data_IF_385110129261
#
_entry.id   IF_385110129261
#
_cell.length_a   1.000
_cell.length_b   1.000
_cell.length_c   1.000
_cell.angle_alpha   90.00
_cell.angle_beta   90.00
_cell.angle_gamma   90.00
#
_symmetry.space_group_name_H-M   'P 1'
#
loop_
_entity.id
_entity.type
_entity.pdbx_description
1 polymer ?
#
# COMPACT_ATOMS: atom_id res chain seq x y z
N UNK A 1 8.68 -43.78 15.48
CA UNK A 1 10.07 -42.94 15.66
C UNK A 1 9.31 -42.88 14.06
N UNK A 2 9.25 -43.56 12.67
CA UNK A 2 9.02 -42.77 11.36
C UNK A 2 8.06 -41.76 10.95
N UNK A 3 7.03 -42.19 11.59
CA UNK A 3 5.37 -41.72 11.40
C UNK A 3 5.23 -40.16 11.81
N UNK A 4 6.45 -39.73 12.73
CA UNK A 4 6.74 -38.07 13.05
C UNK A 4 7.07 -37.76 12.14
N UNK A 5 8.19 -38.26 11.06
CA UNK A 5 8.85 -37.72 9.98
C UNK A 5 8.23 -37.70 8.61
N UNK A 6 7.22 -38.40 8.38
CA UNK A 6 6.55 -38.29 7.11
C UNK A 6 5.37 -37.15 7.27
N UNK A 7 4.23 -37.01 8.19
CA UNK A 7 3.81 -35.70 8.74
C UNK A 7 4.83 -34.32 8.55
N UNK A 8 5.88 -34.35 9.32
CA UNK A 8 6.98 -33.34 9.25
C UNK A 8 7.28 -32.99 7.55
N UNK A 9 7.27 -33.55 6.83
CA UNK A 9 8.14 -33.96 5.55
C UNK A 9 6.51 -33.08 4.73
N UNK A 10 5.37 -33.48 4.91
CA UNK A 10 4.48 -33.55 4.12
C UNK A 10 3.77 -31.86 4.47
N UNK A 11 3.81 -31.52 5.89
CA UNK A 11 3.65 -30.43 6.29
C UNK A 11 5.18 -29.56 5.58
N UNK A 12 6.31 -29.62 6.09
CA UNK A 12 7.27 -28.91 5.10
C UNK A 12 6.86 -28.85 3.07
N UNK A 13 6.59 -29.78 2.70
CA UNK A 13 5.99 -29.27 1.37
C UNK A 13 4.71 -28.84 0.85
N UNK A 14 3.39 -28.69 2.04
CA UNK A 14 2.50 -27.65 1.69
C UNK A 14 3.23 -26.39 2.08
N UNK A 15 3.43 -26.54 2.72
CA UNK A 15 4.33 -24.92 3.43
C UNK A 15 4.73 -24.44 2.20
N UNK A 16 6.01 -25.24 1.96
CA UNK A 16 6.89 -24.79 0.50
C UNK A 16 6.02 -24.31 -0.46
N UNK A 17 5.03 -25.15 -1.19
CA UNK A 17 3.62 -25.00 -2.10
C UNK A 17 3.02 -23.26 -2.06
N UNK A 18 2.78 -23.10 -0.41
CA UNK A 18 1.71 -22.16 -0.53
C UNK A 18 2.74 -20.86 -0.43
N UNK A 19 4.21 -21.26 0.61
CA UNK A 19 4.96 -19.89 0.11
C UNK A 19 5.18 -19.49 -1.21
N UNK A 20 4.91 -20.71 -2.04
CA UNK A 20 5.61 -20.36 -3.54
C UNK A 20 4.60 -19.52 -4.68
N UNK A 21 3.16 -19.72 -4.35
CA UNK A 21 2.04 -18.92 -4.64
C UNK A 21 1.95 -18.02 -3.83
N UNK A 22 1.70 -17.72 -3.07
CA UNK A 22 1.96 -16.28 -2.20
C UNK A 22 3.03 -15.12 -3.30
N UNK A 23 4.39 -15.98 -3.14
CA UNK A 23 5.45 -14.73 -4.15
C UNK A 23 4.90 -14.70 -5.16
N UNK A 24 4.56 -15.74 -6.18
CA UNK A 24 4.03 -16.09 -7.33
C UNK A 24 3.13 -14.67 -7.44
N UNK A 25 1.85 -15.10 -6.76
CA UNK A 25 0.61 -13.98 -6.82
C UNK A 25 1.01 -12.21 -6.32
N UNK A 26 1.99 -12.20 -5.71
CA UNK A 26 2.58 -10.83 -5.54
C UNK A 26 3.38 -10.41 -6.10
N UNK A 27 4.25 -11.49 -6.56
CA UNK A 27 5.16 -10.84 -8.61
C UNK A 27 4.34 -10.64 -9.45
N UNK A 28 3.07 -11.58 -9.49
CA UNK A 28 2.12 -10.70 -10.67
C UNK A 28 1.53 -9.52 -10.31
N UNK A 29 1.28 -9.32 -8.76
CA UNK A 29 0.88 -7.71 -8.90
C UNK A 29 1.66 -7.19 -9.05
N UNK A 30 3.06 -7.32 -8.65
CA UNK A 30 3.92 -6.41 -8.89
C UNK A 30 4.37 -6.01 -10.28
N UNK A 31 3.93 -7.11 -11.42
CA UNK A 31 4.23 -6.77 -12.74
C UNK A 31 3.17 -5.69 -13.11
N UNK A 32 1.91 -5.99 -12.82
CA UNK A 32 0.84 -4.96 -13.29
C UNK A 32 1.32 -3.69 -12.93
N UNK A 33 1.67 -3.45 -11.38
CA UNK A 33 2.08 -2.19 -11.11
C UNK A 33 2.80 -1.73 -11.71
N UNK A 34 3.88 -2.49 -12.27
CA UNK A 34 4.94 -1.89 -13.40
C UNK A 34 4.97 -1.25 -14.46
N UNK A 35 4.03 -2.52 -15.14
CA UNK A 35 3.15 -2.08 -16.29
C UNK A 35 2.24 -0.55 -16.43
N UNK A 36 1.55 -0.39 -15.43
CA UNK A 36 0.67 0.71 -15.20
C UNK A 36 1.82 1.90 -15.07
N UNK A 37 2.88 1.62 -13.62
CA UNK A 37 3.52 2.97 -13.70
C UNK A 37 4.43 3.47 -14.77
N UNK A 38 5.06 2.40 -15.74
CA UNK A 38 5.90 2.91 -16.87
C UNK A 38 4.79 3.46 -17.81
N UNK A 39 3.26 2.85 -18.48
CA UNK A 39 2.87 3.45 -18.96
C UNK A 39 2.19 4.90 -18.53
N UNK A 40 1.87 5.18 -17.09
CA UNK A 40 1.46 6.38 -16.83
C UNK A 40 2.45 7.04 -16.91
N UNK A 41 4.10 7.07 -16.48
CA UNK A 41 5.25 7.58 -16.81
C UNK A 41 5.58 8.45 -18.51
N UNK A 42 5.20 7.49 -19.38
CA UNK A 42 5.72 7.64 -20.52
C UNK A 42 4.67 8.34 -20.87
N UNK A 43 3.18 8.37 -20.86
CA UNK A 43 2.13 9.18 -21.18
C UNK A 43 2.06 10.27 -20.39
N UNK A 44 2.48 10.57 -19.69
CA UNK A 44 2.29 11.42 -18.23
C UNK A 44 3.53 12.40 -18.33
N UNK A 45 4.78 12.26 -19.17
CA UNK A 45 5.75 12.49 -18.71
C UNK A 45 5.47 13.72 -19.81
N UNK A 46 4.79 13.25 -20.84
CA UNK A 46 4.56 14.07 -22.30
C UNK A 46 3.57 15.36 -21.56
N UNK A 47 2.77 15.13 -20.91
CA UNK A 47 1.85 16.04 -20.41
C UNK A 47 2.05 17.28 -19.30
N UNK A 48 3.41 16.85 -18.97
CA UNK A 48 3.88 17.84 -18.04
C UNK A 48 4.02 19.36 -18.44
N UNK A 49 3.07 20.12 -17.72
CA UNK A 49 3.42 21.62 -18.35
C UNK A 49 2.82 22.30 -16.88
N UNK A 50 3.18 23.84 -17.14
CA UNK A 50 3.15 24.73 -15.97
C UNK A 50 1.52 25.22 -15.52
N UNK A 51 0.80 24.42 -17.14
CA UNK A 51 -0.45 24.63 -16.89
C UNK A 51 -1.18 23.13 -15.76
N UNK A 52 -0.42 22.26 -15.74
CA UNK A 52 -0.65 21.01 -15.04
C UNK A 52 -1.24 21.93 -13.48
N UNK A 53 -0.67 22.55 -12.94
CA UNK A 53 -0.20 23.28 -11.83
C UNK A 53 -1.17 23.88 -11.60
N UNK A 54 -1.33 25.23 -12.50
CA UNK A 54 -2.24 26.08 -12.36
C UNK A 54 -3.83 26.09 -12.95
N UNK A 55 -3.99 25.38 -14.26
CA UNK A 55 -5.36 25.49 -14.29
C UNK A 55 -6.02 24.02 -13.47
N UNK A 56 -7.18 24.82 -13.49
CA UNK A 56 -8.53 23.90 -12.97
C UNK A 56 -8.81 22.73 -14.32
N UNK A 57 -9.16 21.63 -13.83
CA UNK A 57 -9.40 21.01 -14.69
C UNK A 57 -10.61 20.37 -15.52
N UNK A 58 -10.49 20.50 -16.73
CA UNK A 58 -11.66 21.08 -17.69
C UNK A 58 -12.55 19.43 -17.64
N UNK A 59 -13.38 19.60 -18.34
CA UNK A 59 -14.39 18.62 -19.10
C UNK A 59 -13.70 17.28 -20.03
N UNK A 60 -13.44 16.43 -19.98
CA UNK A 60 -12.91 15.39 -20.36
C UNK A 60 -12.58 15.72 -22.39
N UNK A 61 -11.79 15.95 -22.43
CA UNK A 61 -11.12 15.82 -24.20
C UNK A 61 -10.67 17.64 -24.35
N UNK A 62 -10.63 18.50 -23.51
CA UNK A 62 -10.10 19.35 -22.96
C UNK A 62 -8.81 19.63 -22.57
N UNK A 63 -7.49 20.64 -23.14
CA UNK A 63 -6.62 20.75 -22.52
C UNK A 63 -6.61 21.63 -20.87
N UNK A 64 -6.08 21.31 -19.71
CA UNK A 64 -6.12 22.14 -18.56
C UNK A 64 -5.32 21.34 -17.71
N UNK A 65 -5.68 21.65 -16.54
CA UNK A 65 -4.58 21.22 -15.07
C UNK A 65 -5.36 20.65 -14.09
N UNK A 66 -4.78 20.00 -12.98
CA UNK A 66 -4.86 19.15 -12.16
C UNK A 66 -5.10 19.82 -10.14
N UNK A 67 -5.12 21.23 -10.16
CA UNK A 67 -5.09 22.28 -9.27
C UNK A 67 -6.73 21.48 -8.45
N UNK A 68 -7.51 21.92 -8.59
CA UNK A 68 -8.58 21.04 -8.01
C UNK A 68 -8.28 19.42 -7.18
N UNK A 69 -7.64 18.35 -7.83
CA UNK A 69 -7.25 17.21 -7.19
C UNK A 69 -6.06 17.65 -6.73
N UNK A 70 -4.85 18.57 -6.79
CA UNK A 70 -4.03 18.51 -5.97
C UNK A 70 -4.33 19.25 -4.49
N UNK A 71 -5.61 19.99 -4.61
CA UNK A 71 -5.73 21.02 -3.28
C UNK A 71 -6.96 19.73 -2.68
N UNK A 72 -7.78 18.99 -2.83
CA UNK A 72 -8.34 18.26 -2.39
C UNK A 72 -7.59 17.27 -2.15
N UNK A 73 -6.43 16.36 -2.56
CA UNK A 73 -5.68 15.27 -1.60
C UNK A 73 -4.84 16.30 -0.50
N UNK A 74 -4.17 17.58 -0.90
CA UNK A 74 -3.71 18.40 0.35
C UNK A 74 -4.32 18.32 1.40
N UNK A 75 -5.60 18.88 1.47
CA UNK A 75 -6.80 19.02 2.57
C UNK A 75 -7.13 17.62 3.12
N UNK A 76 -7.20 16.74 2.30
CA UNK A 76 -7.77 15.15 2.98
C UNK A 76 -6.45 14.88 3.52
N UNK A 77 -5.61 14.33 3.01
CA UNK A 77 -4.28 14.41 3.75
C UNK A 77 -3.96 15.28 4.96
N UNK A 78 -4.24 16.59 5.11
CA UNK A 78 -4.00 17.63 6.89
C UNK A 78 -5.15 16.86 7.47
N UNK A 79 -6.19 16.71 7.01
CA UNK A 79 -7.43 15.96 8.18
C UNK A 79 -7.27 14.91 8.72
N UNK A 80 -6.78 13.82 7.62
CA UNK A 80 -6.20 12.54 7.45
C UNK A 80 -5.43 12.27 8.98
N UNK A 81 -3.88 13.49 8.76
CA UNK A 81 -3.07 13.50 9.81
C UNK A 81 -3.40 13.99 11.22
N UNK A 82 -4.53 14.97 11.16
CA UNK A 82 -5.04 15.44 12.19
C UNK A 82 -5.82 14.46 13.09
N UNK A 83 -6.65 13.57 12.38
CA UNK A 83 -7.09 13.04 13.38
C UNK A 83 -6.81 11.38 13.30
N UNK A 84 -5.69 10.93 12.76
CA UNK A 84 -4.90 9.66 12.46
C UNK A 84 -4.47 9.63 13.26
N UNK A 85 -3.04 10.36 13.46
CA UNK A 85 -1.95 10.66 13.98
C UNK A 85 -1.96 10.77 15.54
N UNK A 86 -3.22 11.86 15.88
CA UNK A 86 -3.02 11.52 17.88
C UNK A 86 -3.65 9.85 17.98
N UNK A 87 -4.66 9.44 17.05
CA UNK A 87 -5.02 8.01 17.75
C UNK A 87 -3.56 6.99 17.49
N UNK A 88 -3.11 7.09 15.99
CA UNK A 88 -1.78 6.42 16.06
C UNK A 88 -0.66 6.37 17.60
N UNK A 89 -0.97 7.74 17.77
CA UNK A 89 0.35 7.97 18.70
C UNK A 89 0.34 7.38 19.99
N UNK A 90 -1.39 7.40 20.30
CA UNK A 90 -2.10 6.86 21.75
C UNK A 90 -2.24 5.54 21.78
N UNK A 91 -2.44 4.72 20.60
CA UNK A 91 -2.42 3.36 20.23
C UNK A 91 -1.16 2.68 20.56
N UNK A 92 0.16 3.76 19.61
CA UNK A 92 1.41 3.22 19.87
C UNK A 92 1.92 3.36 21.48
N UNK A 93 1.51 4.09 21.95
CA UNK A 93 1.99 4.12 23.29
C UNK A 93 1.76 3.21 24.65
N UNK A 94 0.42 3.29 23.79
CA UNK A 94 -0.62 2.30 25.04
C UNK A 94 0.23 1.04 24.91
N UNK A 95 0.47 0.70 23.40
CA UNK A 95 1.14 -0.79 23.44
C UNK A 95 2.68 -0.96 24.03
N UNK A 96 3.71 0.33 24.15
CA UNK A 96 4.72 0.33 24.12
C UNK A 96 4.90 0.20 25.42
N UNK A 97 3.77 0.76 26.16
CA UNK A 97 3.63 0.66 27.96
C UNK A 97 3.19 -0.60 28.72
N UNK A 98 1.68 -0.66 27.94
CA UNK A 98 0.71 -2.16 28.38
C UNK A 98 0.92 -3.03 28.00
N UNK A 99 1.59 -3.27 26.43
CA UNK A 99 1.61 -4.58 25.66
C UNK A 99 2.46 -5.82 26.63
N UNK A 100 3.27 -5.32 27.48
CA UNK A 100 3.42 -6.57 28.42
C UNK A 100 2.68 -7.51 29.34
N UNK A 101 1.25 -6.71 29.72
CA UNK A 101 0.17 -7.16 30.49
C UNK A 101 -0.50 -7.65 30.05
N UNK A 102 -1.14 -7.37 28.46
CA UNK A 102 -2.20 -7.80 27.75
C UNK A 102 -1.99 -8.82 27.08
N UNK A 103 -2.95 -10.48 26.85
CA UNK A 103 -3.40 -11.31 26.58
C UNK A 103 -3.21 -11.22 25.43
N UNK A 104 -3.06 -10.65 24.43
CA UNK A 104 -3.41 -10.37 22.96
C UNK A 104 -1.81 -10.29 22.34
N UNK A 105 -0.95 -9.69 23.58
CA UNK A 105 0.51 -9.63 22.59
C UNK A 105 1.22 -10.90 23.20
N UNK A 106 1.25 -11.29 22.24
CA UNK A 106 1.96 -12.63 22.26
C UNK A 106 3.94 -11.98 22.05
N UNK A 107 4.84 -11.36 22.30
CA UNK A 107 6.08 -11.09 21.76
C UNK A 107 6.80 -12.41 21.22
#
# INVERSE_FOLDING_TARGET
MSTALSLHRSRKRKNGVMMALCVVAAGIGLAWLALILGALIYKGLSGVSLAVFTQMTPPPGDAGGLLNAIYGSIVMTIIGIVVGTPIGVLAGTYMAEYGRFSRLTTI
#
